data_IF_180620238601
#
_entry.id   IF_180620238601
#
_cell.length_a   1.000
_cell.length_b   1.000
_cell.length_c   1.000
_cell.angle_alpha   90.00
_cell.angle_beta   90.00
_cell.angle_gamma   90.00
#
_symmetry.space_group_name_H-M   'P 1'
#
loop_
_entity.id
_entity.type
_entity.pdbx_description
1 polymer ?
#
# COMPACT_ATOMS: atom_id res chain seq x y z
N UNK A 1 13.79 -12.06 -32.08
CA UNK A 1 14.32 -12.69 -30.93
C UNK A 1 15.58 -11.29 -30.35
N UNK A 2 15.32 -11.54 -29.40
CA UNK A 2 16.50 -9.94 -28.39
C UNK A 2 17.08 -11.16 -28.06
N UNK A 3 18.44 -11.12 -28.34
CA UNK A 3 19.78 -12.22 -27.85
C UNK A 3 20.33 -11.27 -26.88
N UNK A 4 21.30 -11.89 -26.13
CA UNK A 4 21.86 -11.90 -24.66
C UNK A 4 23.23 -12.35 -24.66
N UNK A 5 24.50 -11.65 -23.82
CA UNK A 5 25.22 -12.76 -23.73
C UNK A 5 24.99 -13.14 -22.06
N UNK A 6 25.20 -14.24 -21.89
CA UNK A 6 25.80 -15.15 -21.22
C UNK A 6 26.30 -15.55 -20.06
N UNK A 7 27.66 -15.34 -19.35
CA UNK A 7 28.45 -16.40 -18.57
C UNK A 7 28.18 -17.90 -18.48
N UNK A 8 28.97 -18.35 -19.22
CA UNK A 8 28.77 -19.88 -18.75
C UNK A 8 29.08 -20.60 -17.51
N UNK A 9 29.93 -19.55 -16.63
CA UNK A 9 30.16 -19.82 -15.45
C UNK A 9 29.47 -19.38 -14.10
N UNK A 10 29.63 -18.13 -14.23
CA UNK A 10 28.89 -16.91 -13.21
C UNK A 10 27.18 -16.84 -13.36
N UNK A 11 26.77 -17.17 -14.90
CA UNK A 11 25.12 -17.17 -15.58
C UNK A 11 24.98 -15.85 -15.29
N UNK A 12 25.74 -14.64 -15.34
CA UNK A 12 25.82 -13.21 -14.85
C UNK A 12 25.34 -13.25 -16.79
N UNK A 13 24.00 -12.08 -16.82
CA UNK A 13 23.78 -11.66 -18.79
C UNK A 13 24.20 -10.66 -18.54
N UNK A 14 24.20 -9.88 -19.62
CA UNK A 14 24.50 -8.83 -20.48
C UNK A 14 23.12 -8.20 -21.62
N UNK A 15 22.26 -7.41 -21.62
CA UNK A 15 21.45 -7.38 -22.68
C UNK A 15 21.81 -6.07 -23.25
N UNK A 16 22.41 -6.49 -24.59
CA UNK A 16 23.13 -5.28 -25.11
C UNK A 16 22.18 -5.36 -26.56
N UNK A 17 23.18 -4.25 -27.26
CA UNK A 17 22.14 -4.01 -28.63
C UNK A 17 22.80 -5.39 -29.64
N UNK A 18 22.22 -5.52 -30.64
CA UNK A 18 22.78 -7.07 -31.65
C UNK A 18 24.35 -6.82 -32.16
N UNK A 19 24.85 -5.63 -32.15
CA UNK A 19 25.69 -5.12 -32.93
C UNK A 19 27.38 -5.24 -31.11
N UNK A 20 27.04 -4.79 -30.90
CA UNK A 20 27.49 -5.02 -29.39
C UNK A 20 27.93 -6.75 -28.71
N UNK A 21 26.66 -7.09 -28.41
CA UNK A 21 26.79 -8.71 -28.71
C UNK A 21 27.55 -9.49 -29.85
N UNK A 22 27.72 -8.99 -30.77
CA UNK A 22 28.02 -9.62 -31.58
C UNK A 22 29.79 -9.24 -31.36
N UNK A 23 29.87 -8.02 -30.95
CA UNK A 23 31.62 -7.77 -30.63
C UNK A 23 32.24 -8.62 -29.19
N UNK A 24 31.44 -8.89 -28.10
CA UNK A 24 31.71 -9.24 -27.23
C UNK A 24 31.41 -10.49 -26.54
N UNK A 25 30.56 -11.74 -27.94
CA UNK A 25 30.56 -12.73 -28.07
C UNK A 25 32.02 -13.70 -27.60
N UNK A 26 32.17 -14.41 -26.96
CA UNK A 26 33.73 -15.17 -26.89
C UNK A 26 34.28 -14.48 -25.69
N UNK A 27 34.17 -12.95 -25.08
CA UNK A 27 35.09 -12.33 -24.39
C UNK A 27 35.05 -12.80 -23.15
N UNK A 28 36.22 -12.76 -22.31
CA UNK A 28 35.85 -12.85 -20.57
C UNK A 28 34.72 -12.62 -20.40
N UNK A 29 34.41 -13.18 -19.25
CA UNK A 29 33.28 -12.53 -17.89
C UNK A 29 33.52 -11.15 -17.36
N UNK A 30 33.03 -10.12 -17.06
CA UNK A 30 33.33 -8.70 -16.97
C UNK A 30 33.56 -8.84 -15.35
N UNK A 31 32.58 -9.85 -14.92
CA UNK A 31 32.41 -10.39 -13.10
C UNK A 31 33.94 -10.78 -12.44
N UNK A 32 34.49 -9.79 -11.36
CA UNK A 32 35.33 -9.89 -11.14
C UNK A 32 35.95 -11.32 -10.81
N UNK A 33 37.54 -12.06 -11.06
CA UNK A 33 37.55 -13.24 -10.28
C UNK A 33 36.44 -14.73 -11.46
N UNK A 34 35.73 -13.98 -12.31
CA UNK A 34 34.92 -15.26 -13.05
C UNK A 34 35.88 -15.76 -14.15
N UNK A 35 36.10 -17.18 -14.14
CA UNK A 35 37.19 -17.46 -15.09
C UNK A 35 36.71 -17.80 -16.72
N UNK A 36 34.99 -17.55 -16.55
CA UNK A 36 34.17 -18.08 -17.54
C UNK A 36 34.06 -16.70 -18.83
N UNK A 37 33.69 -17.07 -19.82
CA UNK A 37 33.43 -16.29 -20.99
C UNK A 37 31.94 -16.38 -21.59
N UNK A 38 31.86 -14.84 -22.63
CA UNK A 38 30.04 -14.64 -22.68
C UNK A 38 30.26 -15.31 -23.69
N UNK A 39 28.67 -16.00 -23.53
CA UNK A 39 28.28 -16.82 -24.94
C UNK A 39 26.28 -16.10 -24.98
N UNK A 40 26.19 -16.24 -26.66
CA UNK A 40 25.11 -15.73 -27.08
C UNK A 40 24.08 -16.71 -26.28
N UNK A 41 23.11 -16.37 -25.44
CA UNK A 41 21.62 -16.83 -25.16
C UNK A 41 20.54 -15.81 -25.89
N UNK A 42 19.41 -16.70 -26.32
CA UNK A 42 18.08 -16.58 -26.04
C UNK A 42 17.73 -15.85 -25.02
N UNK A 43 17.33 -14.45 -24.87
CA UNK A 43 16.42 -13.69 -23.77
C UNK A 43 14.56 -14.87 -23.46
N UNK A 44 14.77 -15.17 -22.87
CA UNK A 44 13.06 -15.66 -22.18
C UNK A 44 12.59 -14.62 -21.97
N UNK A 45 11.35 -14.44 -22.46
CA UNK A 45 9.80 -13.67 -22.58
C UNK A 45 9.95 -13.58 -20.86
N UNK A 46 10.64 -12.88 -19.49
CA UNK A 46 10.10 -12.86 -18.50
C UNK A 46 8.48 -11.80 -18.50
N UNK A 47 8.25 -11.15 -16.99
CA UNK A 47 6.92 -11.13 -17.05
C UNK A 47 7.65 -9.45 -17.36
N UNK A 48 8.89 -8.94 -17.26
CA UNK A 48 9.61 -7.67 -17.14
C UNK A 48 9.60 -6.94 -18.50
N UNK A 49 10.25 -8.32 -19.67
CA UNK A 49 9.99 -7.94 -20.87
C UNK A 49 9.34 -7.98 -21.60
N UNK A 50 7.85 -8.70 -21.07
CA UNK A 50 6.38 -8.02 -21.20
C UNK A 50 6.03 -7.02 -21.16
N UNK A 51 6.23 -6.55 -19.56
CA UNK A 51 5.88 -5.14 -19.29
C UNK A 51 6.17 -3.93 -19.94
N UNK A 52 7.87 -4.24 -20.99
CA UNK A 52 8.26 -3.15 -21.70
C UNK A 52 7.80 -2.95 -22.48
N UNK A 53 7.79 -4.38 -23.51
CA UNK A 53 7.44 -4.21 -24.69
C UNK A 53 5.64 -4.38 -25.07
N UNK A 54 5.24 -3.82 -23.90
CA UNK A 54 3.44 -3.79 -23.92
C UNK A 54 3.14 -2.61 -24.95
N UNK A 55 2.34 -2.51 -25.70
CA UNK A 55 2.60 -1.02 -27.11
C UNK A 55 1.59 0.04 -26.09
N UNK A 56 0.65 -0.19 -25.22
CA UNK A 56 -0.19 0.51 -24.58
C UNK A 56 0.11 0.66 -22.96
N UNK A 57 1.73 1.94 -22.81
CA UNK A 57 2.10 2.26 -21.56
C UNK A 57 0.63 2.78 -20.50
N UNK A 58 0.05 2.83 -19.61
CA UNK A 58 -0.82 3.50 -19.20
C UNK A 58 -0.08 4.74 -18.28
N UNK A 59 -0.92 5.96 -18.68
CA UNK A 59 -0.62 7.39 -18.17
C UNK A 59 -0.52 6.91 -16.32
N UNK A 60 0.29 7.16 -15.69
CA UNK A 60 0.54 7.40 -14.22
C UNK A 60 -0.20 8.76 -13.56
N UNK A 61 -1.58 8.97 -13.40
CA UNK A 61 -2.05 10.35 -12.88
C UNK A 61 -2.09 9.98 -11.44
N UNK A 62 -1.31 10.44 -10.64
CA UNK A 62 -1.60 10.77 -9.29
C UNK A 62 -2.18 11.66 -8.51
N UNK A 63 -2.25 11.49 -7.79
CA UNK A 63 -3.08 12.76 -6.76
C UNK A 63 -2.64 12.45 -5.42
N UNK A 64 -2.27 14.00 -4.68
CA UNK A 64 -2.91 13.79 -3.43
C UNK A 64 -3.82 13.52 -2.60
N UNK A 65 -4.31 12.89 -1.36
CA UNK A 65 -5.70 12.79 -0.59
C UNK A 65 -5.34 12.88 0.88
N UNK A 66 -5.29 13.82 1.52
CA UNK A 66 -5.12 14.20 2.90
C UNK A 66 -6.09 14.47 2.93
N UNK A 67 -5.86 15.09 4.75
CA UNK A 67 -6.48 15.83 5.49
C UNK A 67 -6.59 17.81 5.35
N UNK A 68 -5.94 18.30 4.70
CA UNK A 68 -5.36 19.46 4.41
C UNK A 68 -5.89 20.05 3.11
N UNK A 69 -6.76 19.22 2.66
CA UNK A 69 -7.06 19.73 0.74
C UNK A 69 -9.09 19.88 1.78
N UNK A 70 -9.50 20.58 1.19
CA UNK A 70 -10.30 21.07 1.22
C UNK A 70 -11.64 19.60 0.97
N UNK A 71 -13.02 19.46 1.80
CA UNK A 71 -13.79 18.69 1.84
C UNK A 71 -14.50 18.05 0.12
N UNK A 72 -14.50 19.41 -0.58
CA UNK A 72 -15.51 19.00 -1.67
C UNK A 72 -14.51 19.12 -2.79
N UNK A 73 -13.33 19.52 -2.54
CA UNK A 73 -11.90 19.03 -3.69
C UNK A 73 -12.08 17.36 -3.54
N UNK A 74 -11.62 17.02 -2.18
CA UNK A 74 -11.88 15.58 -1.58
C UNK A 74 -12.51 14.71 -2.40
N UNK A 75 -13.67 15.25 -1.94
CA UNK A 75 -15.11 14.24 -2.64
C UNK A 75 -15.02 14.33 -4.33
N UNK A 76 -15.06 15.38 -4.91
CA UNK A 76 -14.72 15.15 -6.41
C UNK A 76 -13.25 14.07 -6.85
N UNK A 77 -12.23 14.22 -6.10
CA UNK A 77 -11.23 13.55 -6.00
C UNK A 77 -11.88 12.06 -6.04
N UNK A 78 -12.21 11.49 -5.18
CA UNK A 78 -12.52 10.15 -4.51
C UNK A 78 -13.81 10.17 -5.42
N UNK A 79 -14.46 10.56 -6.17
CA UNK A 79 -15.25 10.12 -7.44
C UNK A 79 -14.75 10.03 -8.58
N UNK A 80 -14.04 10.49 -9.03
CA UNK A 80 -12.69 10.70 -10.17
C UNK A 80 -11.81 9.68 -10.05
N UNK A 81 -11.65 9.12 -8.65
CA UNK A 81 -10.90 7.72 -8.84
C UNK A 81 -11.00 6.58 -9.02
N UNK A 82 -12.78 6.85 -8.23
CA UNK A 82 -13.67 5.74 -8.63
C UNK A 82 -14.01 5.29 -10.09
N UNK A 83 -14.24 6.21 -11.17
CA UNK A 83 -14.49 6.70 -12.24
C UNK A 83 -13.47 6.24 -13.56
N UNK A 84 -12.10 6.12 -13.03
CA UNK A 84 -11.15 6.28 -13.18
C UNK A 84 -10.48 5.67 -14.61
N UNK A 85 -11.67 4.78 -15.43
CA UNK A 85 -12.12 3.79 -16.62
C UNK A 85 -12.24 4.89 -17.78
N UNK A 86 -12.89 6.10 -17.13
CA UNK A 86 -13.98 6.92 -18.10
C UNK A 86 -12.84 8.10 -18.70
N UNK A 87 -12.16 8.73 -17.76
CA UNK A 87 -11.52 9.74 -18.32
C UNK A 87 -10.00 9.59 -18.65
N UNK A 88 -9.24 10.29 -19.82
CA UNK A 88 -7.79 10.49 -19.96
C UNK A 88 -6.91 10.67 -18.72
N UNK A 89 -7.56 11.91 -18.27
CA UNK A 89 -6.75 12.49 -16.86
C UNK A 89 -7.33 12.16 -15.79
N UNK A 90 -8.13 11.21 -15.37
CA UNK A 90 -8.22 10.37 -14.11
C UNK A 90 -7.26 9.96 -13.71
N UNK A 91 -7.31 10.41 -12.03
CA UNK A 91 -6.45 9.68 -11.53
C UNK A 91 -6.50 8.38 -10.95
N UNK A 92 -5.41 7.64 -10.95
CA UNK A 92 -5.11 6.13 -10.88
C UNK A 92 -4.59 6.04 -9.74
N UNK A 93 -3.65 6.95 -9.43
CA UNK A 93 -2.72 6.67 -8.16
C UNK A 93 -3.07 7.77 -7.16
N UNK A 94 -3.59 7.67 -5.76
CA UNK A 94 -3.75 8.12 -4.71
C UNK A 94 -2.48 8.18 -3.46
N UNK A 95 -2.05 9.29 -3.55
CA UNK A 95 -0.98 9.35 -2.20
C UNK A 95 -1.47 9.70 -1.23
N UNK A 96 -1.56 8.84 -0.16
CA UNK A 96 -2.68 9.40 1.15
C UNK A 96 -1.72 9.07 2.47
N UNK A 97 -2.58 9.97 3.12
CA UNK A 97 -2.28 9.74 4.85
C UNK A 97 -2.87 8.70 5.32
N UNK A 98 -2.64 8.45 6.68
CA UNK A 98 -3.84 7.07 6.82
C UNK A 98 -5.23 7.69 7.46
N UNK A 99 -5.60 8.42 7.08
CA UNK A 99 -7.12 9.31 6.65
C UNK A 99 -8.05 8.21 5.68
N UNK A 100 -7.21 8.19 5.01
CA UNK A 100 -7.84 6.73 4.38
C UNK A 100 -8.42 5.37 5.05
N UNK A 101 -7.75 5.45 6.11
CA UNK A 101 -7.79 4.47 6.84
C UNK A 101 -9.32 4.46 7.52
N UNK A 102 -9.81 4.98 7.85
CA UNK A 102 -11.34 6.27 8.13
C UNK A 102 -12.48 5.77 7.19
N UNK A 103 -12.47 4.30 6.75
CA UNK A 103 -14.07 4.12 6.09
C UNK A 103 -14.64 4.97 5.22
N UNK A 104 -13.67 5.81 4.09
CA UNK A 104 -14.03 6.25 2.76
C UNK A 104 -13.90 5.37 1.50
N UNK A 105 -14.71 5.09 1.40
CA UNK A 105 -15.46 4.71 -0.32
C UNK A 105 -14.68 5.37 -1.10
N UNK A 106 -13.49 4.56 -1.79
CA UNK A 106 -12.77 4.49 -2.49
C UNK A 106 -12.27 3.41 -4.12
N UNK A 107 -13.92 2.68 -3.74
CA UNK A 107 -13.91 1.61 -4.48
C UNK A 107 -13.01 0.66 -4.48
N UNK A 108 -12.19 -0.69 -5.42
CA UNK A 108 -11.65 -1.71 -5.55
C UNK A 108 -10.34 -1.12 -5.76
N UNK A 109 -9.05 -1.84 -4.81
CA UNK A 109 -7.72 -0.92 -5.38
C UNK A 109 -7.18 -2.16 -5.97
N UNK A 110 -6.57 -2.13 -6.38
CA UNK A 110 -5.74 -3.18 -7.33
C UNK A 110 -4.26 -3.15 -6.45
N UNK A 111 -3.80 -2.55 -5.89
CA UNK A 111 -2.42 -2.53 -5.24
C UNK A 111 -2.71 -1.64 -4.11
N UNK A 112 -1.55 -1.60 -3.23
CA UNK A 112 -1.56 -0.65 -2.14
C UNK A 112 -0.37 -0.99 -1.43
N UNK A 113 0.35 0.79 -1.45
CA UNK A 113 1.63 0.60 -1.33
C UNK A 113 2.02 1.45 0.09
N UNK A 114 2.41 0.68 1.40
CA UNK A 114 2.29 1.16 2.29
C UNK A 114 3.71 1.91 2.29
N UNK A 115 4.67 3.11 2.37
CA UNK A 115 5.69 3.77 2.25
C UNK A 115 6.21 3.68 4.01
N UNK A 116 5.93 3.22 4.77
CA UNK A 116 5.98 2.74 5.90
C UNK A 116 5.42 1.55 6.53
N UNK A 117 5.46 0.71 7.40
CA UNK A 117 5.00 -0.74 8.35
C UNK A 117 4.29 -0.06 9.29
N UNK A 118 2.90 0.04 9.52
CA UNK A 118 2.28 0.00 10.48
C UNK A 118 2.28 -0.30 12.14
N UNK A 119 2.61 0.27 12.83
CA UNK A 119 2.87 0.05 14.47
C UNK A 119 1.73 -1.33 14.87
N UNK A 120 0.62 -1.36 14.16
CA UNK A 120 -0.12 -2.57 14.71
C UNK A 120 -1.03 -3.02 13.35
N UNK A 121 -1.01 -3.98 14.10
CA UNK A 121 -1.79 -5.48 13.22
C UNK A 121 -3.11 -4.96 12.38
N UNK A 122 -3.69 -3.84 13.61
CA UNK A 122 -5.36 -3.68 13.21
C UNK A 122 -5.05 -2.56 11.77
N UNK A 123 -4.27 -1.33 12.34
CA UNK A 123 -3.77 -0.33 11.22
C UNK A 123 -3.12 -1.20 9.80
N UNK A 124 -2.37 -2.15 9.89
CA UNK A 124 -2.07 -2.98 8.82
C UNK A 124 -3.59 -3.23 7.82
N UNK A 125 -4.08 -4.34 8.62
CA UNK A 125 -5.30 -4.66 8.24
C UNK A 125 -5.90 -3.88 7.56
N UNK A 126 -6.60 -2.90 8.25
CA UNK A 126 -7.44 -1.58 7.69
C UNK A 126 -7.04 -1.17 6.26
N UNK A 127 -5.70 -1.12 6.17
CA UNK A 127 -4.72 -0.15 4.81
C UNK A 127 -5.17 -1.48 4.07
N UNK A 128 -4.82 -2.70 4.11
CA UNK A 128 -4.41 -3.68 2.80
C UNK A 128 -5.54 -3.96 2.43
N UNK A 129 -6.87 -3.95 3.50
CA UNK A 129 -8.50 -4.71 3.45
C UNK A 129 -8.83 -3.65 2.29
N UNK A 130 -8.22 -2.52 1.98
CA UNK A 130 -9.10 -2.01 0.94
C UNK A 130 -8.56 -2.20 -0.64
N UNK A 131 -7.96 -3.71 -1.09
CA UNK A 131 -7.22 -4.33 -1.66
C UNK A 131 -7.75 -5.27 -2.48
N UNK A 132 -8.54 -5.67 -3.79
CA UNK A 132 -9.37 -7.44 -3.90
C UNK A 132 -9.99 -7.33 -3.49
N UNK A 133 -11.10 -6.49 -3.30
CA UNK A 133 -12.64 -6.99 -2.16
C UNK A 133 -13.12 -7.30 -3.48
N UNK A 134 -13.23 -7.05 -4.63
CA UNK A 134 -14.33 -7.18 -5.58
C UNK A 134 -13.42 -9.09 -6.36
N UNK A 135 -12.20 -8.50 -6.96
CA UNK A 135 -11.71 -9.76 -7.87
C UNK A 135 -10.71 -10.59 -7.06
N UNK A 136 -10.94 -10.59 -5.88
CA UNK A 136 -10.01 -11.30 -4.75
C UNK A 136 -8.25 -10.82 -5.40
N UNK A 137 -7.74 -10.43 -6.25
CA UNK A 137 -6.26 -10.64 -6.63
C UNK A 137 -6.22 -9.20 -6.50
N UNK A 138 -5.14 -8.99 -5.64
CA UNK A 138 -4.34 -7.96 -5.09
C UNK A 138 -3.09 -7.79 -4.88
N UNK A 139 -2.26 -6.92 -4.82
CA UNK A 139 -0.80 -6.47 -4.93
C UNK A 139 -0.73 -6.19 -3.59
N UNK A 140 0.04 -6.16 -2.47
CA UNK A 140 0.44 -5.23 -1.50
C UNK A 140 2.35 -5.28 -0.86
N UNK A 141 2.65 -3.87 -1.38
CA UNK A 141 3.75 -3.83 -1.11
C UNK A 141 4.11 -2.93 0.52
N UNK A 142 5.12 -3.46 1.33
CA UNK A 142 5.20 -2.87 2.33
C UNK A 142 6.80 -2.20 2.05
N UNK A 143 7.16 -0.87 2.37
CA UNK A 143 8.64 -0.64 2.49
C UNK A 143 8.55 -0.37 4.07
N UNK A 144 9.84 -1.61 4.57
CA UNK A 144 10.25 -1.74 5.38
C UNK A 144 11.78 -1.14 6.07
N UNK A 145 11.75 -0.80 6.63
CA UNK A 145 13.08 0.35 7.07
C UNK A 145 13.73 -1.02 7.86
N UNK A 146 14.97 -1.08 7.24
CA UNK A 146 15.87 -2.28 8.48
C UNK A 146 16.24 -1.98 9.47
N UNK A 147 15.70 -1.16 10.62
CA UNK A 147 16.33 -0.57 11.85
C UNK A 147 15.78 -0.45 12.38
N UNK A 148 15.63 -0.29 13.73
CA UNK A 148 15.11 0.10 14.78
C UNK A 148 13.74 -0.91 15.00
N UNK A 149 12.42 -0.74 15.44
CA UNK A 149 11.50 -1.67 15.68
C UNK A 149 10.67 -1.87 15.02
N UNK A 150 11.00 -1.83 13.46
CA UNK A 150 10.70 -2.25 12.27
C UNK A 150 11.57 -4.03 12.10
N UNK A 151 12.44 -3.12 12.23
CA UNK A 151 14.15 -4.92 11.68
C UNK A 151 13.29 -6.74 12.52
N UNK A 152 12.07 -6.81 13.30
CA UNK A 152 11.98 -8.22 14.14
C UNK A 152 10.95 -8.29 12.88
N UNK A 153 9.79 -7.00 12.52
CA UNK A 153 8.68 -7.61 11.88
C UNK A 153 9.39 -8.19 10.38
N UNK A 154 10.38 -7.24 9.99
CA UNK A 154 11.23 -7.50 8.94
C UNK A 154 11.68 -8.97 8.48
N UNK A 155 11.98 -9.82 9.41
CA UNK A 155 12.41 -10.95 9.97
C UNK A 155 11.45 -11.92 9.91
N UNK A 156 10.16 -11.69 10.72
CA UNK A 156 9.18 -12.18 10.43
C UNK A 156 7.74 -11.68 9.88
N UNK A 157 7.60 -11.48 8.77
CA UNK A 157 6.66 -10.34 8.52
C UNK A 157 5.20 -10.93 8.76
N UNK A 158 5.10 -12.65 8.81
CA UNK A 158 3.85 -13.02 9.11
C UNK A 158 3.59 -12.68 10.52
N UNK A 159 4.18 -11.93 11.57
CA UNK A 159 3.83 -11.57 12.69
C UNK A 159 2.69 -10.02 12.04
N UNK A 160 3.26 -9.48 11.23
CA UNK A 160 1.73 -8.33 10.63
C UNK A 160 0.41 -8.76 9.90
N UNK A 161 0.99 -9.80 9.06
CA UNK A 161 0.04 -10.57 7.87
C UNK A 161 -1.02 -11.57 8.40
N UNK A 162 -0.26 -11.92 9.21
CA UNK A 162 -1.46 -12.77 10.09
C UNK A 162 -1.57 -13.10 11.41
N UNK A 163 -0.95 -11.71 11.79
CA UNK A 163 -0.92 -11.42 13.62
C UNK A 163 -2.26 -11.30 13.61
N UNK A 164 -2.58 -11.31 15.14
CA UNK A 164 -3.62 -11.01 15.79
C UNK A 164 -3.77 -9.61 16.25
N UNK A 165 -5.00 -8.80 16.06
CA UNK A 165 -5.67 -7.65 16.53
C UNK A 165 -5.83 -7.45 17.72
N UNK A 166 -4.78 -7.07 18.81
CA UNK A 166 -5.58 -6.54 19.94
C UNK A 166 -6.53 -5.86 20.33
N UNK A 167 -7.52 -6.14 20.99
CA UNK A 167 -8.69 -5.10 20.81
C UNK A 167 -8.06 -4.30 21.95
N UNK A 168 -8.52 -2.76 21.60
CA UNK A 168 -8.47 -1.65 22.47
C UNK A 168 -8.94 -2.03 23.93
N UNK A 169 -8.13 -1.71 24.97
CA UNK A 169 -8.65 -2.09 26.44
C UNK A 169 -9.10 -0.92 26.97
N UNK A 170 -9.91 -0.52 27.25
CA UNK A 170 -10.74 -0.08 28.21
C UNK A 170 -10.15 0.03 29.87
N UNK A 171 -9.75 1.29 30.39
CA UNK A 171 -9.15 0.97 31.97
C UNK A 171 -10.45 1.40 32.60
N UNK A 172 -11.03 0.20 32.98
CA UNK A 172 -12.55 0.46 33.36
C UNK A 172 -12.17 0.76 35.05
N UNK A 173 -11.31 0.96 35.55
CA UNK A 173 -11.11 1.34 37.18
C UNK A 173 -10.54 2.95 36.72
N UNK A 174 -10.73 3.59 35.96
CA UNK A 174 -10.79 5.22 35.74
C UNK A 174 -11.85 5.70 36.69
N UNK A 175 -11.64 6.33 37.62
CA UNK A 175 -13.53 7.17 38.37
C UNK A 175 -13.30 7.88 38.00
N UNK A 176 -13.02 8.64 37.40
CA UNK A 176 -13.32 9.97 36.81
C UNK A 176 -14.01 9.73 35.37
N UNK A 177 -13.76 8.28 34.35
CA UNK A 177 -15.10 8.00 33.38
C UNK A 177 -16.00 7.65 33.94
N UNK A 178 -15.94 6.61 35.22
CA UNK A 178 -16.75 5.95 35.31
C UNK A 178 -18.10 6.98 36.32
N UNK A 179 -17.24 7.87 36.89
CA UNK A 179 -18.20 9.13 37.17
C UNK A 179 -19.15 9.67 36.27
N UNK A 180 -18.37 10.06 35.59
CA UNK A 180 -19.39 10.93 34.25
C UNK A 180 -20.05 10.03 33.52
N UNK A 181 -20.19 8.85 33.03
CA UNK A 181 -20.43 7.63 32.44
C UNK A 181 -21.93 6.96 33.45
N UNK A 182 -21.82 7.18 34.71
CA UNK A 182 -23.16 7.11 35.70
C UNK A 182 -23.36 8.14 35.85
N UNK A 183 -22.97 9.29 36.01
CA UNK A 183 -23.82 10.56 35.68
C UNK A 183 -24.72 10.98 34.53
N UNK A 184 -24.02 10.61 33.19
CA UNK A 184 -24.89 10.41 31.95
C UNK A 184 -26.09 9.20 31.87
N UNK A 185 -25.91 8.39 32.07
CA UNK A 185 -26.46 6.94 32.52
C UNK A 185 -28.00 7.59 33.28
N UNK A 186 -27.78 8.67 34.64
CA UNK A 186 -28.91 8.77 35.60
C UNK A 186 -29.31 9.69 34.86
N UNK A 187 -28.55 11.07 34.13
CA UNK A 187 -29.52 12.25 33.42
C UNK A 187 -30.19 11.63 32.54
N UNK A 188 -30.09 10.62 31.64
CA UNK A 188 -30.76 10.05 30.41
C UNK A 188 -31.91 8.87 30.87
N UNK A 189 -31.88 8.56 32.37
CA UNK A 189 -32.73 7.73 32.74
C UNK A 189 -33.36 8.69 34.00
N UNK A 190 -33.08 9.86 34.50
CA UNK A 190 -34.17 10.72 34.98
C UNK A 190 -35.17 11.51 33.90
N UNK A 191 -36.36 11.29 33.79
CA UNK A 191 -37.72 12.01 33.10
C UNK A 191 -37.62 13.47 33.80
N UNK A 192 -36.92 14.35 33.48
CA UNK A 192 -36.63 15.72 33.88
C UNK A 192 -38.00 16.80 33.57
N UNK A 193 -38.82 16.08 32.66
CA UNK A 193 -39.73 16.50 32.02
C UNK A 193 -40.90 16.58 32.87
N UNK A 194 -41.06 15.02 33.47
CA UNK A 194 -41.94 14.79 34.16
C UNK A 194 -42.02 15.78 35.98
N UNK A 195 -40.97 16.36 35.78
CA UNK A 195 -40.50 17.11 37.37
C UNK A 195 -40.63 18.64 37.04
N UNK A 196 -41.16 18.83 35.55
CA UNK A 196 -40.69 20.80 35.24
C UNK A 196 -39.70 21.31 34.81
N UNK A 197 -38.56 20.74 34.87
CA UNK A 197 -37.17 21.30 34.84
C UNK A 197 -37.43 20.92 33.83
N UNK A 198 -36.75 22.45 32.95
CA UNK A 198 -36.34 22.25 31.35
C UNK A 198 -34.69 21.96 31.66
N UNK A 199 -34.06 21.04 30.71
CA UNK A 199 -32.77 20.83 30.22
C UNK A 199 -32.57 21.60 29.10
N UNK A 200 -31.21 23.09 29.18
CA UNK A 200 -31.13 23.63 28.22
C UNK A 200 -30.05 22.80 27.27
N UNK A 201 -29.85 22.24 26.32
CA UNK A 201 -28.84 21.68 25.61
C UNK A 201 -27.83 23.19 25.32
N UNK A 202 -26.71 23.16 25.78
CA UNK A 202 -25.66 23.73 25.63
C UNK A 202 -25.32 23.20 24.23
N UNK A 203 -25.33 23.95 23.02
CA UNK A 203 -24.67 23.95 21.79
C UNK A 203 -23.08 23.81 21.79
#
# INVERSE_FOLDING_TARGET
>A
HSQALQCEVCHGSLGLDQATNLLLSGMPCPTPGCPGNLEPTEIEENYYSRLYTATTPRAVVAREHTGLIPKEERLALEQSFRGADSAPNAPNVLVATPTLEMGIDIGDLSTVMLASLPKSVASYVQRVGRAGRLTGNSLVLAFVQGRGTTLPKLNNPLSMIAGSAVPPAAFLSATEILHRQVTAYLLDTLDFTAQGLSVQHSQ
#
